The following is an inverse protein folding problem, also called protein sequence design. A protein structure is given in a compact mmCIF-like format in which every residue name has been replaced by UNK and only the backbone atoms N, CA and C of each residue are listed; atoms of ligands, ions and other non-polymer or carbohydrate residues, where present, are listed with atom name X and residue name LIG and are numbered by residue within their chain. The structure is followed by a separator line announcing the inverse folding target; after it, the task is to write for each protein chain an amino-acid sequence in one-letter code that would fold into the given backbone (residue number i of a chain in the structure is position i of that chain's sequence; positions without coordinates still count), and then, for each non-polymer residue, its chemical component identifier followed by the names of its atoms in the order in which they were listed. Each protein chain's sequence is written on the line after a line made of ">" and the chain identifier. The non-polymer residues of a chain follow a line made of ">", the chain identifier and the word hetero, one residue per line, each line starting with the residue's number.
data_IF_046044812764
#
_entry.id   IF_046044812764
#
_cell.length_a   1.000
_cell.length_b   1.000
_cell.length_c   1.000
_cell.angle_alpha   90.00
_cell.angle_beta   90.00
_cell.angle_gamma   90.00
#
_symmetry.space_group_name_H-M   'P 1'
#
loop_
_entity.id
_entity.type
_entity.pdbx_description
1 polymer ?
#
# COMPACT_ATOMS: atom_id res chain seq x y z
N UNK A 1 9.47 20.39 -20.73
CA UNK A 1 7.96 20.97 -20.93
C UNK A 1 7.09 21.59 -19.51
N UNK A 2 7.17 22.89 -19.89
CA UNK A 2 6.55 24.24 -18.95
C UNK A 2 4.57 23.81 -18.64
N UNK A 3 4.34 23.36 -19.64
CA UNK A 3 2.82 22.70 -18.97
C UNK A 3 2.38 21.29 -19.82
N UNK A 4 1.33 20.68 -20.02
CA UNK A 4 0.49 19.29 -20.23
C UNK A 4 -0.98 19.59 -20.40
N UNK A 5 -1.29 19.47 -21.11
CA UNK A 5 -2.95 19.72 -21.29
C UNK A 5 -3.69 17.97 -21.25
N UNK A 6 -4.68 18.14 -20.38
CA UNK A 6 -5.47 16.84 -20.27
C UNK A 6 -6.29 17.23 -20.61
N UNK A 7 -7.00 15.91 -21.02
CA UNK A 7 -8.17 15.70 -21.58
C UNK A 7 -9.47 15.80 -20.91
N UNK A 8 -9.51 16.01 -19.31
CA UNK A 8 -10.23 16.96 -18.55
C UNK A 8 -9.82 16.58 -17.32
N UNK A 9 -10.63 17.22 -16.34
CA UNK A 9 -9.77 17.24 -14.66
C UNK A 9 -10.12 15.78 -14.35
N UNK A 10 -10.93 16.03 -12.96
CA UNK A 10 -11.17 14.36 -12.33
C UNK A 10 -12.56 13.60 -13.12
N UNK A 11 -13.33 14.46 -13.88
CA UNK A 11 -14.43 13.87 -14.22
C UNK A 11 -14.60 14.70 -16.05
N UNK A 12 -15.22 14.29 -16.64
CA UNK A 12 -15.24 14.52 -18.50
C UNK A 12 -15.77 16.03 -18.42
N UNK A 13 -16.61 16.62 -17.50
CA UNK A 13 -16.97 18.02 -17.81
C UNK A 13 -16.40 19.11 -17.36
N UNK A 14 -15.18 18.73 -16.61
CA UNK A 14 -14.32 19.19 -16.06
C UNK A 14 -13.19 20.23 -16.42
N UNK A 15 -13.15 20.79 -17.89
CA UNK A 15 -12.70 21.59 -18.80
C UNK A 15 -12.69 23.08 -18.55
N UNK A 16 -11.81 23.44 -19.06
CA UNK A 16 -10.17 23.10 -19.45
C UNK A 16 -9.33 22.20 -18.67
N UNK A 17 -8.04 21.44 -18.92
CA UNK A 17 -7.57 20.36 -17.70
C UNK A 17 -6.22 20.82 -17.99
N UNK A 18 -5.18 20.86 -17.29
CA UNK A 18 -3.71 21.25 -17.22
C UNK A 18 -3.24 20.96 -16.25
N UNK A 19 -1.57 20.38 -16.52
CA UNK A 19 -0.19 20.24 -15.19
C UNK A 19 0.23 21.30 -15.67
N UNK A 20 1.36 22.21 -14.45
CA UNK A 20 1.75 23.03 -14.75
C UNK A 20 2.39 23.80 -13.80
N UNK A 21 3.63 24.26 -13.30
CA UNK A 21 4.26 24.51 -12.39
C UNK A 21 3.72 26.04 -12.15
N UNK A 22 3.74 26.43 -10.81
CA UNK A 22 3.27 27.51 -10.48
C UNK A 22 3.85 28.80 -10.48
N UNK A 23 4.96 28.73 -10.59
CA UNK A 23 6.49 29.57 -10.43
C UNK A 23 6.47 29.48 -12.03
N UNK A 24 6.08 28.76 -13.33
CA UNK A 24 6.65 29.31 -14.72
C UNK A 24 7.90 28.44 -14.38
N UNK A 25 8.29 27.23 -13.55
CA UNK A 25 9.72 26.62 -14.56
C UNK A 25 8.99 25.39 -15.03
N UNK A 26 9.75 25.29 -15.50
CA UNK A 26 9.65 23.59 -16.20
C UNK A 26 8.84 22.26 -15.53
N UNK A 27 8.55 21.37 -15.96
CA UNK A 27 7.37 20.24 -15.36
C UNK A 27 8.88 19.35 -14.99
N UNK A 28 8.79 18.97 -14.23
CA UNK A 28 10.08 17.95 -13.62
C UNK A 28 10.31 16.37 -13.52
N UNK A 29 9.35 15.90 -14.53
CA UNK A 29 8.86 14.97 -15.62
C UNK A 29 8.79 14.98 -16.97
N UNK A 30 8.95 13.53 -17.50
CA UNK A 30 9.09 13.73 -18.63
C UNK A 30 8.18 12.52 -18.94
N UNK A 31 6.83 12.42 -19.96
CA UNK A 31 6.12 11.63 -20.52
C UNK A 31 6.80 10.72 -21.26
N UNK A 32 7.26 9.32 -20.74
CA UNK A 32 8.13 8.34 -22.05
C UNK A 32 7.10 7.51 -22.72
N UNK A 33 5.73 7.04 -22.07
CA UNK A 33 4.96 6.51 -23.33
C UNK A 33 3.40 6.84 -22.74
N UNK A 34 2.47 6.48 -23.43
CA UNK A 34 0.93 6.94 -22.76
C UNK A 34 0.44 8.83 -22.97
N UNK A 35 -0.71 8.50 -22.26
CA UNK A 35 -0.63 9.99 -21.57
C UNK A 35 -1.48 10.30 -20.56
N UNK A 36 -1.35 10.08 -19.69
CA UNK A 36 -1.69 10.32 -18.33
C UNK A 36 -3.07 10.91 -18.18
N UNK A 37 -4.00 10.64 -17.49
CA UNK A 37 -4.84 11.89 -16.91
C UNK A 37 -4.75 12.51 -15.68
N UNK A 38 -5.77 13.50 -15.66
CA UNK A 38 -5.75 14.27 -14.18
C UNK A 38 -5.25 13.56 -12.81
N UNK A 39 -6.48 12.42 -12.67
CA UNK A 39 -6.03 11.58 -11.31
C UNK A 39 -4.86 10.63 -11.82
N UNK A 40 -4.65 10.07 -12.81
CA UNK A 40 -2.97 9.29 -12.61
C UNK A 40 -1.84 10.27 -12.06
N UNK A 41 -1.91 11.67 -12.39
CA UNK A 41 -0.79 12.62 -12.03
C UNK A 41 -0.89 12.72 -10.16
N UNK A 42 -2.36 12.68 -9.91
CA UNK A 42 -2.42 12.96 -8.54
C UNK A 42 -1.77 11.68 -7.90
N UNK A 43 -2.21 10.49 -8.80
CA UNK A 43 -1.50 9.26 -7.87
C UNK A 43 -0.22 8.91 -8.11
N UNK A 44 0.64 9.54 -9.32
CA UNK A 44 2.04 9.23 -9.49
C UNK A 44 2.70 10.17 -8.40
N UNK A 45 2.45 11.47 -8.38
CA UNK A 45 2.75 12.47 -7.74
C UNK A 45 3.14 12.11 -6.05
N UNK A 46 1.87 11.86 -5.49
CA UNK A 46 1.87 10.95 -3.96
C UNK A 46 2.28 10.05 -3.78
N UNK A 47 2.32 8.94 -4.44
CA UNK A 47 3.04 8.04 -4.77
C UNK A 47 4.51 8.01 -4.33
N UNK A 48 4.79 8.81 -5.52
CA UNK A 48 6.47 9.06 -5.62
C UNK A 48 7.29 9.53 -4.44
N UNK A 49 6.38 10.51 -3.81
CA UNK A 49 7.07 11.37 -2.49
C UNK A 49 7.00 9.98 -1.22
N UNK A 50 5.87 8.99 -1.31
CA UNK A 50 5.89 7.94 -0.45
C UNK A 50 7.33 7.01 -0.76
N UNK A 51 7.40 6.84 -1.54
CA UNK A 51 8.54 5.80 -1.87
C UNK A 51 9.92 6.45 -1.69
N UNK A 52 10.41 7.51 -1.96
CA UNK A 52 11.52 8.99 -1.99
C UNK A 52 11.44 8.59 -0.22
N UNK A 53 10.48 9.02 0.07
CA UNK A 53 10.53 8.75 1.65
C UNK A 53 10.89 7.68 2.47
N UNK A 54 10.42 6.22 2.15
CA UNK A 54 11.00 5.40 2.30
C UNK A 54 12.33 5.08 2.22
N UNK A 55 12.67 5.11 1.72
CA UNK A 55 14.20 4.55 0.48
C UNK A 55 14.93 5.98 1.30
N UNK A 56 14.42 6.82 1.84
CA UNK A 56 15.44 7.80 2.78
C UNK A 56 15.67 7.55 3.89
N UNK A 57 14.45 6.82 4.49
CA UNK A 57 14.55 6.72 5.94
C UNK A 57 15.00 5.23 6.40
N UNK A 58 14.91 4.14 5.44
CA UNK A 58 15.44 2.92 5.70
C UNK A 58 16.27 2.20 4.60
N UNK A 59 16.84 3.10 3.74
CA UNK A 59 18.04 2.33 2.66
C UNK A 59 18.17 1.55 1.86
N UNK A 60 16.77 1.19 1.85
CA UNK A 60 16.13 0.14 0.88
C UNK A 60 15.59 0.42 -0.28
N UNK A 61 15.86 0.12 -1.66
CA UNK A 61 14.59 0.34 -2.32
C UNK A 61 13.16 0.29 -2.07
N UNK A 62 12.03 0.68 -2.44
CA UNK A 62 10.79 1.15 -2.23
C UNK A 62 9.96 1.21 -3.39
N UNK A 63 8.92 0.28 -2.93
CA UNK A 63 7.82 0.77 -4.14
C UNK A 63 6.73 0.49 -3.23
N UNK A 64 5.37 1.88 -4.05
CA UNK A 64 4.10 1.85 -3.56
C UNK A 64 2.85 1.28 -4.60
N UNK A 65 2.09 0.77 -4.67
CA UNK A 65 0.90 0.88 -5.39
C UNK A 65 -0.20 1.69 -4.89
N UNK A 66 -1.06 2.42 -6.03
CA UNK A 66 -1.43 3.27 -5.78
C UNK A 66 -2.83 3.37 -6.20
N UNK A 67 -3.89 3.65 -5.93
CA UNK A 67 -5.47 3.95 -6.36
C UNK A 67 -6.28 4.76 -6.06
N UNK A 68 -7.03 5.89 -6.46
CA UNK A 68 -7.73 6.98 -5.55
C UNK A 68 -6.86 7.86 -4.30
N UNK A 69 -5.67 8.17 -5.24
CA UNK A 69 -5.47 9.17 -4.49
C UNK A 69 -4.61 8.28 -3.09
N UNK A 70 -4.60 7.12 -2.60
CA UNK A 70 -4.17 6.68 -1.42
C UNK A 70 -3.12 5.12 -1.78
N UNK A 71 -2.36 4.75 -1.22
CA UNK A 71 -1.78 3.38 -1.03
C UNK A 71 -2.75 2.53 -1.01
N UNK A 72 -2.71 1.20 -1.60
CA UNK A 72 -3.09 -0.09 -1.57
C UNK A 72 -2.31 -1.00 -0.39
N UNK A 73 -0.94 -0.31 -0.63
CA UNK A 73 0.23 -1.03 0.02
C UNK A 73 1.53 -0.28 -0.27
N UNK A 74 2.63 -0.25 0.60
CA UNK A 74 4.09 -0.09 0.38
C UNK A 74 4.76 -0.97 0.68
N UNK A 75 6.19 -1.37 0.43
CA UNK A 75 7.00 -2.10 0.69
C UNK A 75 8.29 -1.44 0.93
N UNK A 76 9.54 -2.04 1.29
CA UNK A 76 10.69 -2.44 0.66
C UNK A 76 11.27 -3.56 0.41
N UNK A 77 12.44 -3.56 -0.19
CA UNK A 77 13.13 -4.50 -1.36
C UNK A 77 13.68 -5.46 -0.05
N UNK A 78 13.33 -6.64 0.30
CA UNK A 78 13.38 -7.95 1.35
C UNK A 78 12.74 -8.95 0.29
N UNK A 79 13.41 -9.87 0.30
CA UNK A 79 12.98 -11.77 -0.56
C UNK A 79 11.78 -11.66 0.19
N UNK A 80 10.94 -12.46 -1.03
CA UNK A 80 10.15 -13.26 -0.30
C UNK A 80 10.17 -14.47 -0.21
N UNK A 81 9.56 -15.49 0.95
CA UNK A 81 9.23 -16.58 1.11
C UNK A 81 8.39 -17.54 0.32
N UNK A 82 8.93 -18.59 -0.06
CA UNK A 82 8.31 -19.41 -1.48
C UNK A 82 6.47 -19.17 -0.94
N UNK A 83 6.30 -19.65 -0.18
CA UNK A 83 4.81 -19.04 0.47
C UNK A 83 4.03 -17.85 -0.24
N UNK A 84 4.64 -16.61 -0.21
CA UNK A 84 4.23 -15.06 -0.45
C UNK A 84 4.98 -15.09 -2.02
N UNK A 85 5.85 -15.67 -2.34
CA UNK A 85 6.11 -15.72 -3.92
C UNK A 85 4.75 -16.71 -4.79
N UNK A 86 4.23 -17.67 -4.20
CA UNK A 86 2.72 -18.04 -4.26
C UNK A 86 1.54 -17.15 -4.08
N UNK A 87 1.37 -16.57 -2.98
CA UNK A 87 0.57 -15.75 -2.90
C UNK A 87 0.45 -14.31 -4.19
N UNK A 88 1.58 -14.53 -4.09
CA UNK A 88 2.12 -12.88 -4.86
C UNK A 88 2.10 -13.46 -6.69
N UNK A 89 1.48 -14.47 -7.30
CA UNK A 89 2.07 -14.99 -8.30
C UNK A 89 3.35 -14.54 -9.03
N UNK A 90 3.82 -14.41 -8.23
CA UNK A 90 5.35 -14.53 -8.65
C UNK A 90 6.50 -15.43 -8.50
N UNK A 91 5.90 -16.54 -7.89
CA UNK A 91 6.83 -17.89 -8.21
C UNK A 91 7.67 -18.27 -9.23
N UNK A 92 6.83 -17.82 -10.34
CA UNK A 92 7.87 -18.30 -11.74
C UNK A 92 8.69 -17.45 -11.95
N UNK A 93 8.97 -16.14 -11.64
CA UNK A 93 9.90 -15.28 -11.59
C UNK A 93 11.67 -15.33 -11.73
N UNK A 94 12.03 -15.95 -12.85
CA UNK A 94 13.58 -15.82 -12.46
C UNK A 94 14.21 -14.59 -12.47
N UNK A 95 14.94 -14.79 -11.55
CA UNK A 95 15.83 -13.30 -10.80
C UNK A 95 15.62 -12.80 -9.87
N UNK A 96 13.96 -13.18 -9.20
CA UNK A 96 13.31 -11.98 -8.45
C UNK A 96 14.00 -11.85 -7.06
N UNK A 97 14.84 -12.97 -6.40
CA UNK A 97 15.33 -12.69 -5.37
C UNK A 97 16.83 -12.04 -5.25
N UNK A 98 17.26 -11.51 -6.39
CA UNK A 98 18.60 -10.52 -6.78
C UNK A 98 18.33 -8.90 -7.26
N UNK A 99 17.31 -9.00 -7.27
CA UNK A 99 16.51 -7.64 -7.40
C UNK A 99 15.90 -7.30 -6.25
N UNK A 100 16.03 -6.73 -5.46
CA UNK A 100 15.36 -6.05 -4.11
C UNK A 100 14.12 -4.89 -4.36
N UNK A 101 14.57 -4.30 -5.72
CA UNK A 101 13.29 -3.76 -6.17
C UNK A 101 11.79 -4.55 -6.37
N UNK A 102 12.48 -4.80 -7.18
CA UNK A 102 11.35 -6.43 -7.93
C UNK A 102 10.91 -6.99 -6.35
N UNK A 103 11.48 -7.16 -5.71
CA UNK A 103 10.79 -7.86 -4.29
C UNK A 103 9.92 -7.16 -3.75
N UNK A 104 10.06 -5.64 -3.66
CA UNK A 104 9.28 -4.56 -3.32
C UNK A 104 8.11 -4.56 -4.20
N UNK A 105 8.15 -4.01 -5.58
CA UNK A 105 6.85 -4.49 -6.00
C UNK A 105 6.28 -5.55 -5.76
N UNK A 106 6.76 -6.92 -5.91
CA UNK A 106 5.77 -8.03 -5.94
C UNK A 106 5.33 -7.88 -4.43
N UNK A 107 5.78 -7.84 -3.30
CA UNK A 107 4.83 -7.54 -2.27
C UNK A 107 3.93 -6.50 -2.09
N UNK A 108 4.51 -5.06 -2.63
CA UNK A 108 3.98 -3.91 -2.80
C UNK A 108 2.21 -4.40 -3.41
N UNK A 109 2.59 -4.81 -4.85
CA UNK A 109 1.42 -5.17 -5.68
C UNK A 109 0.75 -6.20 -5.09
N UNK A 110 1.45 -7.48 -4.61
CA UNK A 110 0.43 -8.29 -4.01
C UNK A 110 -0.16 -8.21 -2.72
N UNK A 111 0.17 -7.48 -1.97
CA UNK A 111 -1.08 -7.13 -0.80
C UNK A 111 -2.17 -7.04 -0.80
N UNK A 112 -2.79 -6.24 -1.46
CA UNK A 112 -4.17 -5.72 -2.09
C UNK A 112 -4.31 -6.09 -3.20
N UNK A 113 -4.69 -7.10 -3.77
CA UNK A 113 -4.46 -7.40 -5.37
C UNK A 113 -5.77 -6.96 -6.16
N UNK A 114 -6.94 -7.02 -4.92
CA UNK A 114 -8.27 -6.48 -5.36
C UNK A 114 -7.96 -4.65 -5.83
N UNK A 115 -7.45 -4.18 -4.89
CA UNK A 115 -7.22 -2.77 -4.97
C UNK A 115 -6.27 -2.16 -5.41
N UNK A 116 -5.38 -3.11 -5.90
CA UNK A 116 -4.24 -3.22 -7.20
C UNK A 116 -5.01 -3.18 -8.46
N UNK A 117 -6.11 -3.78 -8.67
CA UNK A 117 -6.26 -3.60 -10.12
C UNK A 117 -6.97 -2.35 -10.45
N UNK A 118 -5.70 -1.87 -11.61
CA UNK A 118 -5.31 -0.54 -12.56
C UNK A 118 -5.11 0.45 -11.56
N UNK A 119 -4.21 -0.15 -10.68
CA UNK A 119 -2.96 0.65 -10.06
C UNK A 119 -1.98 1.69 -10.44
N UNK A 120 -1.78 2.57 -9.95
CA UNK A 120 -0.18 3.44 -10.79
C UNK A 120 0.69 3.08 -9.65
N UNK A 121 2.10 2.63 -10.53
CA UNK A 121 3.00 2.22 -9.33
C UNK A 121 4.12 3.43 -9.42
N UNK A 122 4.61 3.56 -8.22
CA UNK A 122 6.10 4.05 -8.12
C UNK A 122 7.44 3.25 -7.50
N UNK A 123 8.39 3.70 -8.31
CA UNK A 123 9.49 3.12 -7.76
C UNK A 123 10.36 4.34 -7.09
N UNK A 124 11.43 3.95 -6.45
CA UNK A 124 11.82 4.90 -5.61
C UNK A 124 13.63 4.90 -6.17
N UNK A 125 14.04 3.92 -7.16
CA UNK A 125 15.26 3.52 -8.13
C UNK A 125 14.32 3.03 -9.63
N UNK A 126 15.68 3.26 -10.32
CA UNK A 126 15.72 3.11 -11.71
C UNK A 126 14.94 1.54 -11.43
N UNK A 127 13.39 1.37 -12.84
CA UNK A 127 13.37 0.25 -12.98
C UNK A 127 14.54 -0.54 -13.77
N UNK A 128 14.15 -1.96 -13.12
CA UNK A 128 14.80 -2.71 -13.79
C UNK A 128 14.51 -3.73 -14.76
N UNK A 129 14.52 -4.75 -15.45
CA UNK A 129 14.16 -6.05 -16.01
C UNK A 129 13.12 -6.52 -15.38
N UNK A 130 13.68 -7.08 -14.45
CA UNK A 130 12.95 -8.10 -13.78
C UNK A 130 11.70 -7.88 -13.45
N UNK A 131 11.92 -6.53 -12.52
CA UNK A 131 10.27 -5.09 -12.14
C UNK A 131 9.54 -5.15 -13.44
N UNK A 132 10.15 -4.81 -14.66
CA UNK A 132 9.10 -4.52 -15.44
C UNK A 132 8.28 -5.68 -16.34
N UNK A 133 8.96 -7.06 -15.97
CA UNK A 133 8.26 -8.48 -16.24
C UNK A 133 7.50 -8.45 -15.41
N UNK A 134 7.13 -8.31 -14.26
CA UNK A 134 6.10 -8.09 -13.69
C UNK A 134 4.94 -7.05 -13.66
N UNK A 135 5.84 -5.77 -13.77
CA UNK A 135 4.57 -5.07 -14.01
C UNK A 135 3.52 -4.81 -15.62
N UNK A 136 4.31 -5.49 -16.78
CA UNK A 136 3.46 -6.20 -17.86
C UNK A 136 2.62 -6.85 -17.44
N UNK A 137 2.34 -7.68 -16.60
CA UNK A 137 2.01 -8.99 -16.53
C UNK A 137 0.18 -8.91 -15.76
N UNK A 138 0.13 -7.49 -14.92
CA UNK A 138 -0.70 -7.10 -14.15
C UNK A 138 -1.69 -6.30 -14.56
N UNK A 139 -2.48 -5.82 -14.21
CA UNK A 139 -3.79 -4.39 -14.96
C UNK A 139 -2.87 -3.41 -14.17
N UNK A 140 -2.57 -2.41 -14.78
CA UNK A 140 -2.20 -1.55 -14.10
C UNK A 140 -2.39 -0.44 -14.96
N UNK A 141 -2.50 1.17 -14.27
CA UNK A 141 -2.75 2.12 -15.14
C UNK A 141 -1.30 2.92 -15.72
N UNK A 142 -0.16 2.73 -14.86
CA UNK A 142 0.88 3.57 -15.25
C UNK A 142 2.12 3.23 -14.34
N UNK A 143 2.90 3.76 -14.63
CA UNK A 143 4.52 3.99 -13.58
C UNK A 143 4.71 5.21 -13.67
N UNK A 144 5.50 5.36 -12.56
CA UNK A 144 6.58 6.66 -12.26
C UNK A 144 7.57 6.01 -11.89
N UNK A 145 8.67 6.41 -12.33
CA UNK A 145 10.23 6.20 -11.60
C UNK A 145 11.41 7.24 -11.90
N UNK A 146 12.44 7.15 -11.10
CA UNK A 146 13.94 8.15 -10.98
C UNK A 146 14.00 7.88 -12.77
N UNK A 147 13.90 6.83 -13.72
CA UNK A 147 14.51 6.17 -14.78
C UNK A 147 14.28 4.76 -14.87
N UNK A 148 14.89 4.40 -16.20
CA UNK A 148 14.17 3.15 -16.33
C UNK A 148 15.30 2.16 -17.37
N UNK A 149 16.06 1.10 -17.01
CA UNK A 149 16.71 0.77 -17.69
C UNK A 149 15.83 0.80 -19.61
N UNK A 150 17.06 0.35 -20.27
CA UNK A 150 16.60 0.65 -21.95
C UNK A 150 15.64 -0.54 -22.45
N UNK A 151 16.24 -1.84 -21.70
CA UNK A 151 15.06 -2.98 -21.87
C UNK A 151 14.00 -3.20 -20.69
N UNK A 152 13.98 -2.34 -19.89
CA UNK A 152 12.73 -2.03 -19.04
C UNK A 152 11.79 -1.26 -19.67
N UNK A 153 12.17 -0.36 -19.97
CA UNK A 153 11.20 0.29 -21.06
C UNK A 153 10.73 0.12 -22.15
N UNK A 154 11.83 -0.71 -22.76
CA UNK A 154 10.87 -1.58 -23.89
C UNK A 154 9.64 -2.57 -23.73
N UNK A 155 10.39 -2.74 -22.45
CA UNK A 155 9.22 -3.85 -21.75
C UNK A 155 7.87 -3.14 -21.32
N UNK A 156 7.81 -2.13 -20.81
CA UNK A 156 6.90 -1.09 -20.56
C UNK A 156 5.68 -0.96 -21.65
N UNK A 157 6.61 -0.27 -22.34
CA UNK A 157 6.31 0.33 -23.72
C UNK A 157 5.01 -0.80 -24.38
N UNK A 158 5.41 -1.82 -24.21
CA UNK A 158 4.70 -2.83 -25.09
C UNK A 158 3.58 -3.13 -24.43
N UNK A 159 3.13 -2.51 -23.45
CA UNK A 159 1.61 -2.80 -22.46
C UNK A 159 0.86 -2.02 -23.07
N UNK A 160 0.01 -2.76 -22.74
CA UNK A 160 -1.71 -1.61 -23.16
C UNK A 160 -1.41 -1.45 -24.62
N UNK A 161 -0.55 -2.32 -25.83
CA UNK A 161 -0.62 -1.51 -26.98
C UNK A 161 0.00 -0.65 -27.49
N UNK A 162 1.01 -0.58 -26.46
CA UNK A 162 1.53 0.73 -26.61
C UNK A 162 1.17 2.01 -26.07
N UNK A 163 0.25 1.89 -24.99
CA UNK A 163 -0.60 3.20 -24.71
C UNK A 163 -0.25 3.16 -22.61
N UNK A 164 0.62 2.22 -22.24
CA UNK A 164 0.86 2.23 -20.72
C UNK A 164 1.80 3.43 -20.82
N UNK A 165 1.08 4.24 -19.17
CA UNK A 165 1.53 5.61 -19.33
C UNK A 165 2.79 5.28 -18.15
N UNK A 166 4.18 5.81 -18.51
CA UNK A 166 5.43 5.83 -18.38
C UNK A 166 6.01 7.01 -18.03
N UNK A 167 6.28 7.59 -16.90
CA UNK A 167 6.47 9.03 -16.48
C UNK A 167 7.90 8.79 -15.59
N UNK A 168 8.66 9.60 -16.14
CA UNK A 168 10.07 9.69 -15.36
C UNK A 168 9.81 10.79 -14.78
N UNK A 169 10.92 10.79 -13.53
CA UNK A 169 10.42 12.09 -12.84
C UNK A 169 11.92 12.23 -11.86
N UNK A 170 12.89 13.87 -11.85
CA UNK A 170 13.44 13.98 -11.44
C UNK A 170 13.72 13.85 -10.46
N UNK A 171 14.80 13.07 -9.87
CA UNK A 171 14.94 12.66 -8.40
C UNK A 171 15.15 13.70 -7.23
N UNK A 172 15.83 14.70 -7.91
CA UNK A 172 16.80 16.26 -7.47
C UNK A 172 15.47 16.94 -7.23
N UNK A 173 14.47 17.18 -7.73
CA UNK A 173 13.42 17.82 -7.50
C UNK A 173 12.63 18.32 -6.05
N UNK A 174 13.30 18.82 -5.42
CA UNK A 174 12.49 19.36 -4.35
C UNK A 174 11.64 20.26 -4.44
N UNK A 175 9.97 20.01 -4.15
CA UNK A 175 9.08 21.26 -4.40
C UNK A 175 9.27 22.24 -3.41
N UNK A 176 8.54 23.51 -3.52
CA UNK A 176 8.09 24.55 -3.01
C UNK A 176 7.76 24.62 -1.31
N UNK A 177 8.56 25.13 -0.48
CA UNK A 177 8.09 24.63 1.53
C UNK A 177 6.79 25.07 1.46
N UNK A 178 6.07 26.10 0.57
CA UNK A 178 4.52 26.69 0.86
C UNK A 178 3.64 25.88 -0.44
N UNK A 179 2.35 25.43 -0.10
CA UNK A 179 1.64 24.42 -0.65
C UNK A 179 0.30 25.39 -0.66
N UNK A 180 -0.38 24.83 -2.09
CA UNK A 180 -1.37 26.20 -2.12
C UNK A 180 -2.63 24.52 -2.40
N UNK A 181 -4.25 25.26 -2.09
CA UNK A 181 -5.00 24.21 -2.09
C UNK A 181 -5.75 25.49 -2.63
N UNK A 182 -7.40 25.24 -3.58
CA UNK A 182 -8.32 26.37 -3.65
C UNK A 182 -9.72 25.35 -3.38
N UNK A 183 -10.18 25.36 -3.13
CA UNK A 183 -11.15 24.87 -2.49
C UNK A 183 -12.43 26.28 -2.51
N UNK A 184 -13.42 25.69 -3.15
CA UNK A 184 -14.92 27.35 -3.31
C UNK A 184 -13.84 28.43 -3.99
N UNK A 185 -12.99 28.42 -4.87
CA UNK A 185 -12.31 29.42 -4.94
C UNK A 185 -11.55 30.51 -4.22
N UNK A 186 -11.73 29.33 -2.35
CA UNK A 186 -10.51 30.24 -1.24
C UNK A 186 -9.60 29.08 -1.58
N UNK A 187 -8.25 30.15 -1.55
CA UNK A 187 -6.93 29.57 -1.20
C UNK A 187 -6.69 29.22 0.00
N UNK A 188 -6.28 27.74 0.36
CA UNK A 188 -5.52 27.07 1.51
C UNK A 188 -3.88 27.35 1.35
N UNK A 189 -3.17 27.86 1.82
CA UNK A 189 -1.74 27.97 2.00
C UNK A 189 -0.92 27.20 3.73
N UNK A 190 -0.50 26.60 3.27
CA UNK A 190 0.22 25.93 4.48
C UNK A 190 1.72 25.55 4.17
N UNK A 191 2.73 25.52 5.05
CA UNK A 191 3.83 24.55 5.10
C UNK A 191 3.74 23.28 4.43
N UNK A 192 4.83 23.06 3.45
CA UNK A 192 4.60 21.36 2.74
C UNK A 192 4.81 20.26 3.92
N UNK A 193 4.35 19.49 3.99
CA UNK A 193 4.65 18.19 4.98
C UNK A 193 5.82 17.83 4.62
N UNK A 194 7.24 18.43 5.06
CA UNK A 194 8.24 17.94 5.11
C UNK A 194 8.90 16.93 5.89
N UNK A 195 7.67 16.86 7.92
CA UNK A 195 8.45 16.27 8.77
C UNK A 195 8.47 14.70 8.46
N UNK A 196 9.71 14.78 9.21
CA UNK A 196 10.53 13.28 8.97
C UNK A 196 10.35 12.24 9.96
N UNK A 197 10.01 10.70 9.36
CA UNK A 197 9.49 9.81 10.41
C UNK A 197 10.67 8.93 9.88
N UNK A 198 11.30 9.13 11.19
CA UNK A 198 12.23 8.18 11.72
C UNK A 198 12.39 7.44 13.16
N UNK A 199 13.52 6.64 13.37
CA UNK A 199 13.81 6.11 14.38
C UNK A 199 13.72 6.61 15.99
N UNK A 200 13.59 7.84 15.84
CA UNK A 200 13.79 8.48 17.09
C UNK A 200 12.37 9.13 17.33
N UNK A 201 11.13 9.43 16.28
CA UNK A 201 9.96 9.18 16.33
C UNK A 201 9.50 8.30 17.38
N UNK A 202 9.99 7.18 17.38
CA UNK A 202 9.36 5.72 18.29
C UNK A 202 9.90 5.83 19.40
N UNK A 203 10.65 6.73 20.05
CA UNK A 203 11.38 6.39 21.16
C UNK A 203 10.69 6.64 22.65
N UNK A 204 9.70 7.48 22.59
CA UNK A 204 8.40 7.63 23.29
C UNK A 204 7.75 6.20 24.43
N UNK A 205 7.95 5.36 24.39
CA UNK A 205 7.27 4.01 24.79
C UNK A 205 6.68 4.33 25.65
N UNK A 206 5.07 4.52 25.52
CA UNK A 206 4.30 4.43 26.94
C UNK A 206 3.79 2.93 27.44
N UNK A 207 4.14 1.99 27.23
CA UNK A 207 3.55 0.77 27.95
C UNK A 207 4.28 0.26 28.73
N UNK A 208 3.99 -0.84 29.67
CA UNK A 208 4.79 -1.51 30.88
C UNK A 208 5.84 -2.28 29.52
N UNK A 209 5.77 -3.36 28.93
CA UNK A 209 6.48 -3.60 27.43
C UNK A 209 7.08 -2.17 26.80
N UNK A 210 8.65 -2.40 27.18
CA UNK A 210 9.40 -1.62 26.48
C UNK A 210 10.20 -2.15 25.12
N UNK A 211 9.88 -3.42 24.91
CA UNK A 211 10.73 -3.88 23.30
C UNK A 211 10.34 -3.64 22.47
N UNK A 212 11.13 -3.56 21.61
CA UNK A 212 11.16 -2.59 20.41
C UNK A 212 12.25 -3.20 19.27
N UNK A 213 12.14 -4.20 18.58
CA UNK A 213 12.66 -4.98 18.10
C UNK A 213 13.40 -3.93 16.25
N UNK A 214 14.11 -4.30 15.76
CA UNK A 214 14.62 -3.53 14.61
C UNK A 214 13.66 -3.64 13.56
N UNK A 215 13.22 -4.78 13.42
CA UNK A 215 12.42 -5.32 12.26
C UNK A 215 11.01 -4.57 12.62
N UNK A 216 10.59 -4.14 13.61
CA UNK A 216 9.15 -3.40 14.56
C UNK A 216 9.34 -1.99 13.82
N UNK A 217 10.68 -1.80 14.33
CA UNK A 217 10.93 -0.17 14.34
C UNK A 217 10.60 0.20 12.53
N UNK A 218 11.04 -1.03 11.62
CA UNK A 218 11.23 -0.83 10.18
C UNK A 218 9.74 -0.66 9.57
N UNK A 219 9.19 -2.12 10.62
CA UNK A 219 7.80 -2.08 10.00
C UNK A 219 6.54 -0.88 9.97
N UNK A 220 7.08 -0.12 11.55
CA UNK A 220 6.60 1.49 11.79
C UNK A 220 7.00 2.39 11.22
N UNK A 221 7.89 2.48 10.89
CA UNK A 221 8.10 3.29 10.06
C UNK A 221 7.53 3.09 8.43
N UNK A 222 7.34 2.30 7.81
CA UNK A 222 6.77 2.05 6.80
C UNK A 222 5.00 1.92 7.14
N UNK A 223 4.58 1.66 7.62
CA UNK A 223 3.22 2.14 8.43
C UNK A 223 2.87 3.86 8.41
N UNK A 224 3.84 4.29 9.29
CA UNK A 224 3.61 5.99 9.14
C UNK A 224 4.06 6.49 8.14
N UNK A 225 5.04 6.21 7.04
CA UNK A 225 5.05 7.14 6.07
C UNK A 225 3.93 6.63 4.85
N UNK A 226 3.23 5.55 5.00
CA UNK A 226 2.31 5.24 4.30
C UNK A 226 1.01 6.02 4.24
N UNK A 227 0.70 6.34 5.86
CA UNK A 227 0.08 6.90 6.51
C UNK A 227 -0.31 8.50 6.27
N UNK A 228 1.61 9.17 6.10
CA UNK A 228 1.25 10.46 5.02
C UNK A 228 1.19 10.58 4.21
N UNK A 229 0.65 9.82 3.13
CA UNK A 229 0.28 10.10 1.62
C UNK A 229 -0.85 8.89 1.99
N UNK A 230 -1.79 8.74 2.85
CA UNK A 230 -2.98 8.12 2.61
C UNK A 230 -4.12 9.00 3.41
N UNK A 231 -5.32 9.18 2.73
CA UNK A 231 -6.79 9.95 3.07
C UNK A 231 -7.12 9.58 4.45
N UNK A 232 -7.37 10.67 5.26
CA UNK A 232 -8.03 10.53 6.54
C UNK A 232 -9.39 10.23 6.85
N UNK A 233 -9.59 9.53 7.73
CA UNK A 233 -8.65 9.09 8.52
C UNK A 233 -7.77 7.64 8.41
N UNK A 234 -6.82 7.19 8.35
CA UNK A 234 -5.74 6.27 7.82
C UNK A 234 -5.23 5.07 9.60
N UNK A 235 -5.51 4.03 9.00
CA UNK A 235 -4.77 2.88 9.72
C UNK A 235 -3.98 1.93 8.83
N UNK A 236 -2.84 1.70 9.43
CA UNK A 236 -2.02 0.91 8.27
C UNK A 236 -1.42 -0.04 9.84
N UNK A 237 -1.03 -1.77 8.82
CA UNK A 237 -0.72 -2.93 9.16
C UNK A 237 0.55 -2.67 9.02
N UNK A 238 1.39 -3.45 9.28
CA UNK A 238 2.70 -3.74 8.74
C UNK A 238 3.46 -5.06 9.42
N UNK A 239 3.90 -5.72 8.33
CA UNK A 239 4.93 -6.73 9.22
C UNK A 239 5.81 -6.86 7.76
N UNK A 240 7.36 -7.67 8.11
CA UNK A 240 8.26 -8.13 7.05
C UNK A 240 8.61 -7.37 6.05
N UNK A 241 8.39 -5.61 6.02
CA UNK A 241 8.47 -4.77 5.55
C UNK A 241 7.81 -4.45 4.38
N UNK A 242 6.30 -4.83 4.96
CA UNK A 242 5.72 -4.05 3.34
C UNK A 242 4.24 -3.76 4.92
N UNK A 243 3.58 -2.74 4.16
CA UNK A 243 2.13 -2.85 4.68
C UNK A 243 1.07 -3.59 4.13
N UNK A 244 0.31 -4.46 5.38
CA UNK A 244 -0.62 -5.75 4.92
C UNK A 244 -2.00 -5.21 4.54
N UNK A 245 -2.23 -4.18 5.72
CA UNK A 245 -3.46 -3.49 5.26
C UNK A 245 -3.28 -2.16 5.60
N UNK A 246 -4.01 -1.44 4.87
CA UNK A 246 -4.64 -0.18 4.60
C UNK A 246 -5.61 -0.10 4.99
N UNK A 247 -6.55 0.98 5.53
CA UNK A 247 -7.47 1.89 5.75
C UNK A 247 -6.81 3.10 6.12
N UNK A 248 -8.25 3.88 4.63
CA UNK A 248 -8.40 5.25 4.24
C UNK A 248 -9.75 5.70 3.80
N UNK A 249 -9.85 6.91 4.32
CA UNK A 249 -10.91 7.92 4.14
C UNK A 249 -12.31 7.50 5.09
N UNK A 250 -11.75 6.94 6.55
CA UNK A 250 -12.90 6.86 7.10
C UNK A 250 -13.21 7.72 8.28
N UNK A 251 -14.37 8.13 8.49
CA UNK A 251 -14.77 9.10 9.39
C UNK A 251 -14.62 8.31 10.69
N UNK A 252 -14.69 7.74 10.98
CA UNK A 252 -14.41 6.62 12.50
C UNK A 252 -13.24 6.30 12.48
N UNK A 253 -12.55 6.22 13.76
CA UNK A 253 -11.04 5.90 13.64
C UNK A 253 -11.38 4.09 13.66
N UNK A 254 -12.25 3.72 14.72
CA UNK A 254 -12.32 1.89 15.05
C UNK A 254 -13.31 1.33 13.34
N UNK A 255 -13.88 2.08 12.57
CA UNK A 255 -14.31 1.94 10.75
C UNK A 255 -12.94 1.77 10.30
N UNK A 256 -12.02 2.37 10.34
CA UNK A 256 -10.41 2.38 9.92
C UNK A 256 -10.02 1.07 9.86
N UNK A 257 -9.99 1.02 11.42
CA UNK A 257 -9.13 0.20 11.80
C UNK A 257 -9.70 -1.40 11.66
N UNK A 258 -10.88 -1.57 11.76
CA UNK A 258 -11.71 -3.11 11.33
C UNK A 258 -10.63 -2.91 9.32
N UNK A 259 -11.36 -2.00 8.67
CA UNK A 259 -11.01 -1.81 7.64
C UNK A 259 -9.83 -2.69 7.24
N UNK A 260 -8.94 -2.23 7.75
CA UNK A 260 -7.09 -1.82 7.57
C UNK A 260 -7.25 -3.58 7.95
N UNK A 261 -7.69 -3.87 9.09
CA UNK A 261 -7.53 -4.94 9.82
C UNK A 261 -8.33 -6.35 9.01
N UNK A 262 -9.58 -6.06 8.58
CA UNK A 262 -9.99 -7.56 7.39
C UNK A 262 -8.95 -7.35 6.22
N UNK A 263 -8.26 -6.45 5.90
CA UNK A 263 -7.62 -6.58 4.83
C UNK A 263 -6.04 -7.14 4.73
N UNK A 264 -5.39 -6.86 6.27
CA UNK A 264 -4.62 -7.40 6.88
C UNK A 264 -4.85 -9.07 6.98
N UNK A 265 -6.03 -9.38 7.75
CA UNK A 265 -6.25 -10.67 7.57
C UNK A 265 -6.30 -12.11 6.68
N UNK A 266 -6.96 -10.75 5.33
CA UNK A 266 -7.33 -11.12 4.26
C UNK A 266 -5.29 -12.01 3.36
N UNK A 267 -5.06 -10.95 4.02
CA UNK A 267 -3.26 -11.08 3.41
C UNK A 267 -2.83 -12.08 3.85
N UNK A 268 -2.68 -12.70 5.25
CA UNK A 268 -2.40 -14.03 5.51
C UNK A 268 -3.25 -14.69 5.37
N UNK A 269 -4.65 -14.65 5.26
CA UNK A 269 -5.55 -16.15 4.91
C UNK A 269 -4.74 -16.78 3.52
N UNK A 270 -4.57 -15.14 2.55
CA UNK A 270 -3.93 -15.83 0.97
C UNK A 270 -3.10 -16.78 1.09
N UNK A 271 -2.33 -16.95 2.18
CA UNK A 271 -1.08 -17.60 2.54
C UNK A 271 -1.51 -18.73 2.89
N UNK A 272 -3.18 -19.07 3.45
CA UNK A 272 -3.18 -20.37 4.53
C UNK A 272 -2.91 -21.82 2.88
N UNK A 273 -2.57 -22.82 3.49
CA UNK A 273 -2.36 -23.76 2.36
C UNK A 273 -3.48 -24.01 1.33
N UNK A 274 -4.30 -24.26 2.02
CA UNK A 274 -6.41 -24.32 1.41
C UNK A 274 -6.61 -23.16 0.30
N UNK A 275 -5.70 -22.27 0.25
CA UNK A 275 -5.90 -21.25 -0.73
C UNK A 275 -5.08 -21.05 -1.32
N UNK A 276 -3.56 -21.57 -1.54
CA UNK A 276 -2.39 -21.67 -2.25
C UNK A 276 -2.48 -22.81 -3.14
N UNK A 277 -3.29 -23.69 -2.78
CA UNK A 277 -3.59 -25.44 -3.18
C UNK A 277 -5.10 -25.19 -3.93
N UNK A 278 -5.59 -23.91 -4.27
CA UNK A 278 -6.65 -23.84 -4.93
C UNK A 278 -6.57 -24.22 -6.22
N UNK A 279 -7.50 -25.40 -6.95
CA UNK A 279 -7.32 -26.29 -7.86
C UNK A 279 -8.22 -25.48 -9.58
N UNK A 280 -7.55 -24.00 -9.22
CA UNK A 280 -7.67 -23.32 -10.60
C UNK A 280 -7.96 -24.05 -12.00
N UNK A 281 -8.33 -23.71 -12.78
CA UNK A 281 -8.51 -24.08 -14.41
C UNK A 281 -7.45 -22.99 -15.19
N UNK A 282 -6.82 -23.70 -15.56
CA UNK A 282 -5.49 -22.75 -16.85
C UNK A 282 -5.83 -21.35 -17.54
N UNK A 283 -7.27 -21.52 -18.01
CA UNK A 283 -7.66 -20.76 -18.49
C UNK A 283 -8.02 -19.76 -17.87
N UNK A 284 -8.25 -19.72 -16.31
CA UNK A 284 -8.67 -18.17 -15.53
C UNK A 284 -7.29 -17.67 -15.17
N UNK A 285 -7.60 -16.26 -15.69
CA UNK A 285 -6.14 -15.24 -15.47
C UNK A 285 -6.79 -14.76 -14.20
N UNK A 286 -4.72 -14.20 -13.90
CA UNK A 286 -5.06 -13.54 -12.52
C UNK A 286 -6.11 -12.69 -12.13
N UNK A 287 -6.55 -11.54 -12.30
CA UNK A 287 -7.86 -10.99 -11.83
C UNK A 287 -8.93 -11.78 -11.21
N UNK A 288 -9.54 -12.61 -12.19
CA UNK A 288 -10.32 -13.50 -11.63
C UNK A 288 -10.25 -14.42 -11.01
N UNK A 289 -8.83 -14.76 -10.89
CA UNK A 289 -7.92 -15.84 -9.57
C UNK A 289 -8.17 -14.63 -8.51
N UNK A 290 -8.24 -13.54 -8.35
CA UNK A 290 -7.92 -12.59 -7.49
C UNK A 290 -9.48 -12.52 -6.70
N UNK A 291 -10.41 -12.40 -7.46
CA UNK A 291 -11.71 -12.53 -7.24
C UNK A 291 -12.43 -13.66 -6.51
N UNK A 292 -11.72 -14.87 -7.30
CA UNK A 292 -12.36 -15.60 -6.66
C UNK A 292 -11.90 -16.50 -5.14
N UNK A 293 -10.66 -15.83 -5.17
CA UNK A 293 -9.73 -15.58 -3.91
C UNK A 293 -10.08 -15.09 -2.61
N UNK A 294 -10.43 -14.00 -2.97
CA UNK A 294 -11.29 -13.04 -2.12
C UNK A 294 -12.31 -13.78 -1.88
N UNK A 295 -13.53 -14.03 -2.69
CA UNK A 295 -14.94 -14.49 -2.47
C UNK A 295 -14.63 -16.13 -1.97
N UNK A 296 -13.53 -16.94 -2.10
CA UNK A 296 -13.19 -18.19 -0.87
C UNK A 296 -13.00 -17.50 0.13
N UNK A 297 -12.39 -16.99 0.94
CA UNK A 297 -11.50 -16.13 2.15
C UNK A 297 -13.01 -15.46 2.61
N UNK A 298 -13.48 -14.89 2.02
CA UNK A 298 -14.66 -13.64 2.65
C UNK A 298 -15.45 -13.97 2.36
N UNK A 299 -16.27 -14.77 1.85
CA UNK A 299 -17.66 -15.64 1.63
C UNK A 299 -18.53 -14.08 1.50
N UNK A 300 -18.30 -13.20 0.92
CA UNK A 300 -19.01 -12.10 0.57
C UNK A 300 -20.67 -12.43 0.05
N UNK A 301 -19.89 -12.41 -1.28
CA UNK A 301 -21.52 -12.39 -2.39
C UNK A 301 -21.44 -14.04 -3.17
N UNK A 302 -20.48 -14.40 -3.75
CA UNK A 302 -20.78 -15.60 -4.06
C UNK A 302 -20.32 -16.94 -3.44
N UNK A 303 -20.74 -17.80 -3.09
CA UNK A 303 -19.86 -19.13 -2.83
C UNK A 303 -19.08 -19.48 -3.82
N UNK A 304 -18.46 -19.52 -4.01
CA UNK A 304 -17.29 -20.43 -4.90
C UNK A 304 -17.25 -21.70 -4.99
N UNK A 305 -17.44 -22.24 -4.05
CA UNK A 305 -17.13 -23.54 -3.55
C UNK A 305 -18.78 -24.58 -3.57
N UNK A 306 -19.82 -23.72 -3.72
CA UNK A 306 -21.25 -24.52 -4.11
C UNK A 306 -21.65 -24.74 -5.63
N UNK A 307 -22.11 -26.35 -5.62
CA UNK A 307 -22.29 -26.62 -6.75
C UNK A 307 -23.12 -25.81 -7.80
N UNK A 308 -22.36 -26.03 -8.87
CA UNK A 308 -22.90 -24.63 -10.21
C UNK A 308 -22.04 -23.51 -10.26
N UNK A 309 -20.79 -23.05 -9.39
CA UNK A 309 -20.42 -22.25 -9.07
C UNK A 309 -18.81 -22.58 -9.05
N UNK A 310 -18.62 -23.93 -8.17
CA UNK A 310 -17.48 -24.28 -8.45
C UNK A 310 -16.78 -24.60 -10.02
N UNK A 311 -17.44 -25.22 -10.09
CA UNK A 311 -17.17 -25.78 -11.74
C UNK A 311 -16.88 -23.88 -13.25
N UNK A 312 -17.02 -23.20 -12.54
CA UNK A 312 -16.73 -22.05 -13.36
C UNK A 312 -15.17 -22.03 -13.28
N UNK A 313 -14.85 -22.02 -11.78
CA UNK A 313 -13.34 -21.48 -11.75
C UNK A 313 -11.67 -22.79 -11.54
N UNK A 314 -12.91 -24.24 -11.03
CA UNK A 314 -11.68 -25.16 -10.74
C UNK A 314 -11.90 -26.18 -11.22
N UNK A 315 -10.86 -26.94 -11.37
CA UNK A 315 -10.87 -28.36 -12.14
C UNK A 315 -11.85 -29.61 -11.27
N UNK A 316 -11.46 -29.32 -9.87
CA UNK A 316 -12.31 -30.14 -9.07
C UNK A 316 -13.06 -29.35 -7.90
N UNK A 317 -14.01 -29.56 -7.21
CA UNK A 317 -14.35 -28.62 -6.17
C UNK A 317 -13.69 -28.35 -4.74
N UNK A 318 -13.39 -27.17 -4.50
CA UNK A 318 -12.40 -27.15 -3.32
C UNK A 318 -13.18 -27.59 -1.99
N UNK A 319 -12.28 -28.08 -1.24
CA UNK A 319 -12.98 -27.73 -0.32
C UNK A 319 -13.04 -26.51 0.75
N UNK A 320 -14.29 -26.02 1.20
CA UNK A 320 -14.18 -24.93 1.74
C UNK A 320 -13.17 -24.43 3.32
N UNK A 321 -12.98 -22.96 3.01
CA UNK A 321 -12.03 -22.59 4.43
C UNK A 321 -12.97 -22.27 5.66
N UNK A 322 -13.11 -22.99 6.57
CA UNK A 322 -14.08 -23.00 7.69
C UNK A 322 -13.93 -21.71 8.39
N UNK A 323 -14.64 -21.23 9.35
CA UNK A 323 -14.37 -20.22 10.05
C UNK A 323 -13.87 -20.06 11.31
N UNK A 324 -13.93 -21.72 11.54
CA UNK A 324 -12.81 -22.01 12.87
C UNK A 324 -11.34 -22.61 12.22
N UNK A 325 -11.44 -23.00 10.79
CA UNK A 325 -9.93 -22.80 10.48
C UNK A 325 -9.28 -21.31 10.38
N UNK A 326 -9.77 -20.35 9.58
CA UNK A 326 -9.81 -19.05 9.51
C UNK A 326 -8.94 -18.20 11.16
N UNK A 327 -9.29 -18.14 11.89
CA UNK A 327 -9.61 -17.78 12.73
C UNK A 327 -8.00 -18.88 13.90
N UNK A 328 -8.14 -20.08 13.58
CA UNK A 328 -6.98 -20.90 14.25
C UNK A 328 -5.61 -20.51 13.73
N UNK A 329 -5.75 -20.05 11.99
CA UNK A 329 -4.65 -19.61 11.49
C UNK A 329 -4.42 -18.14 11.82
N UNK A 330 -4.99 -17.57 12.30
CA UNK A 330 -5.10 -15.89 12.22
C UNK A 330 -4.36 -15.84 13.75
N UNK A 331 -5.05 -16.87 14.55
CA UNK A 331 -4.26 -17.07 16.01
C UNK A 331 -2.63 -17.14 16.21
N UNK A 332 -2.65 -17.72 15.09
CA UNK A 332 -1.02 -18.30 15.11
C UNK A 332 -0.41 -16.76 14.83
N UNK A 333 -0.81 -15.62 14.44
CA UNK A 333 -0.02 -14.73 14.05
C UNK A 333 0.58 -13.74 14.92
N UNK A 334 1.63 -13.21 14.99
CA UNK A 334 2.45 -12.15 15.77
C UNK A 334 3.66 -11.06 15.54
N UNK A 335 3.56 -10.50 16.05
CA UNK A 335 4.69 -9.35 15.72
C UNK A 335 4.33 -8.40 14.80
N UNK A 336 2.75 -8.35 14.13
CA UNK A 336 2.56 -7.14 13.67
C UNK A 336 2.78 -5.87 14.10
N UNK A 337 3.04 -4.54 13.55
CA UNK A 337 2.89 -3.50 13.88
C UNK A 337 1.61 -2.59 13.04
N UNK A 338 1.12 -2.07 13.97
CA UNK A 338 0.10 -0.48 13.83
C UNK A 338 0.64 0.61 13.62
N UNK A 339 0.11 1.94 12.55
CA UNK A 339 0.36 2.84 12.85
C UNK A 339 -0.67 3.61 12.38
N UNK A 340 -1.11 4.58 12.97
CA UNK A 340 -2.40 5.34 13.22
C UNK A 340 -2.16 6.77 12.66
N UNK A 341 -2.94 7.37 12.03
CA UNK A 341 -2.56 8.74 11.55
C UNK A 341 -3.00 9.93 12.68
N UNK A 342 -3.43 9.85 13.67
CA UNK A 342 -3.89 10.12 15.00
C UNK A 342 -4.48 9.28 15.92
N UNK A 343 -4.64 9.70 17.51
CA UNK A 343 -4.96 9.27 18.53
C UNK A 343 -5.56 8.04 18.32
N UNK A 344 -6.15 6.87 19.19
CA UNK A 344 -7.10 6.06 19.16
C UNK A 344 -7.94 6.55 20.27
N UNK A 345 -9.09 7.10 20.38
CA UNK A 345 -9.79 7.75 21.13
C UNK A 345 -10.50 6.16 21.82
N UNK A 346 -10.20 5.03 21.59
CA UNK A 346 -11.18 3.97 22.59
C UNK A 346 -10.33 2.99 22.16
N UNK A 347 -9.96 2.20 23.67
CA UNK A 347 -9.14 0.73 23.21
C UNK A 347 -9.94 0.02 22.61
N UNK A 348 -11.16 -0.25 21.85
CA UNK A 348 -11.90 -1.32 21.13
C UNK A 348 -10.56 -1.23 19.91
N UNK A 349 -10.10 -0.38 19.54
CA UNK A 349 -9.06 -0.23 18.67
C UNK A 349 -7.63 -1.37 18.64
N UNK A 350 -7.44 -1.13 19.83
CA UNK A 350 -6.33 -2.17 20.59
C UNK A 350 -6.71 -3.64 20.56
N UNK A 351 -8.03 -4.00 20.81
CA UNK A 351 -8.79 -5.36 20.95
C UNK A 351 -9.32 -5.71 19.34
N UNK A 352 -9.67 -4.24 19.00
CA UNK A 352 -9.04 -5.25 17.30
C UNK A 352 -8.06 -5.64 16.60
N UNK A 353 -7.15 -4.54 16.95
CA UNK A 353 -5.68 -4.66 15.97
C UNK A 353 -5.11 -6.28 17.18
N UNK A 354 -5.33 -6.58 18.23
CA UNK A 354 -5.01 -8.14 18.63
C UNK A 354 -5.50 -8.92 17.86
N UNK A 355 -6.46 -9.66 17.38
CA UNK A 355 -7.13 -10.13 16.73
C UNK A 355 -6.33 -10.54 14.77
N UNK A 356 -5.92 -9.44 14.61
CA UNK A 356 -4.89 -9.73 13.70
C UNK A 356 -3.42 -9.74 13.91
N UNK A 357 -2.22 -10.46 15.23
CA UNK A 357 -1.32 -10.48 15.09
C UNK A 357 -0.74 -9.09 15.86
N UNK A 358 -1.32 -8.12 16.47
CA UNK A 358 -0.68 -6.82 16.53
C UNK A 358 0.07 -7.09 17.64
N UNK A 359 1.71 -6.36 17.75
CA UNK A 359 2.21 -6.44 19.11
C UNK A 359 3.10 -4.92 19.07
N UNK A 360 2.80 -4.24 18.05
CA UNK A 360 3.60 -2.89 17.99
C UNK A 360 2.81 -1.58 17.31
N UNK A 361 3.02 -0.94 18.00
CA UNK A 361 2.60 0.32 17.77
C UNK A 361 2.41 1.64 18.07
N UNK A 362 2.24 2.54 16.82
CA UNK A 362 3.11 3.49 16.86
C UNK A 362 1.53 5.12 16.63
N UNK A 363 1.36 6.09 17.41
CA UNK A 363 0.16 7.10 17.46
C UNK A 363 0.65 7.87 17.89
N UNK A 364 0.13 9.11 17.31
CA UNK A 364 0.93 10.49 18.03
C UNK A 364 0.39 10.54 19.97
N UNK A 365 -0.88 10.38 20.19
CA UNK A 365 -0.95 10.34 21.88
C UNK A 365 -1.60 11.80 21.87
N UNK A 366 -2.17 12.18 22.86
CA UNK A 366 -2.93 13.61 23.01
C UNK A 366 -4.68 13.28 23.53
N UNK A 367 -5.19 11.45 23.39
CA UNK A 367 -6.37 11.67 23.68
C UNK A 367 -6.63 11.71 25.23
N UNK A 368 -7.79 12.28 25.77
CA UNK A 368 -8.31 11.87 27.04
C UNK A 368 -8.41 10.67 27.65
N UNK A 369 -8.90 9.71 26.84
CA UNK A 369 -8.67 8.22 26.79
C UNK A 369 -7.27 7.42 26.79
N UNK A 370 -6.08 7.91 26.62
CA UNK A 370 -4.60 7.57 26.54
C UNK A 370 -4.53 6.33 27.75
N UNK A 371 -4.68 6.60 29.12
CA UNK A 371 -4.25 5.98 29.66
C UNK A 371 -5.40 4.82 29.72
N UNK A 372 -6.77 4.39 29.35
CA UNK A 372 -7.49 3.16 28.92
C UNK A 372 -6.98 2.61 27.52
N UNK A 373 -6.00 3.27 27.04
CA UNK A 373 -5.79 2.80 25.51
C UNK A 373 -4.47 2.09 25.66
N UNK A 374 -3.25 2.69 26.87
CA UNK A 374 -2.39 1.84 27.49
C UNK A 374 -2.38 0.68 28.42
N UNK A 375 -3.13 1.14 29.05
CA UNK A 375 -3.86 -0.38 29.92
C UNK A 375 -4.28 -1.68 28.93
N UNK A 376 -4.99 -1.36 27.62
CA UNK A 376 -5.64 -2.71 26.76
C UNK A 376 -3.93 -2.69 26.37
N UNK A 377 -3.33 -2.23 26.10
CA UNK A 377 -1.74 -2.44 25.39
C UNK A 377 -1.11 -3.64 26.12
N UNK A 378 -1.19 -2.79 27.70
CA UNK A 378 -0.47 -3.58 28.12
C UNK A 378 -1.10 -5.03 28.88
N UNK A 379 -2.35 -4.81 28.92
CA UNK A 379 -3.09 -6.74 29.10
C UNK A 379 -2.80 -7.11 27.98
N UNK A 380 -2.08 -7.10 26.48
CA UNK A 380 -1.69 -8.15 25.88
C UNK A 380 -0.41 -7.78 25.52
N UNK A 381 0.31 -7.35 26.39
CA UNK A 381 2.09 -7.43 26.68
C UNK A 381 2.48 -6.39 25.05
N UNK A 382 1.61 -5.63 24.73
CA UNK A 382 2.08 -4.85 23.26
C UNK A 382 2.95 -3.76 23.51
N UNK A 383 3.72 -3.82 22.65
CA UNK A 383 4.30 -2.35 22.78
C UNK A 383 4.19 -1.18 22.11
N UNK A 384 3.58 0.14 22.82
CA UNK A 384 3.04 1.18 21.93
C UNK A 384 3.90 2.66 22.04
N UNK A 385 4.49 3.12 20.96
CA UNK A 385 5.13 4.52 21.44
C UNK A 385 4.09 5.73 20.68
N UNK A 386 3.94 6.73 21.44
CA UNK A 386 3.52 7.88 21.20
C UNK A 386 4.83 8.97 20.44
N UNK A 387 3.97 9.29 19.08
CA UNK A 387 4.86 10.01 18.12
C UNK A 387 4.96 11.50 18.75
N UNK A 388 3.64 11.92 19.06
CA UNK A 388 3.08 13.16 19.21
C UNK A 388 3.37 14.15 17.82
N UNK A 389 3.03 13.36 16.83
CA UNK A 389 2.78 13.98 15.55
C UNK A 389 1.51 13.75 14.67
N UNK A 390 0.52 14.16 14.59
CA UNK A 390 -0.35 13.86 14.00
C UNK A 390 -0.09 13.48 12.05
N UNK A 391 -0.77 12.58 11.41
CA UNK A 391 -0.15 12.90 10.35
C UNK A 391 -1.24 12.81 8.99
N UNK A 392 -2.33 14.06 9.70
CA UNK A 392 -3.28 14.10 8.88
C UNK A 392 -3.55 14.15 7.04
N UNK A 393 -3.89 13.81 6.04
CA UNK A 393 -3.88 13.93 5.04
C UNK A 393 -5.01 14.06 4.22
N UNK A 394 -5.40 15.43 3.18
CA UNK A 394 -6.81 15.61 2.78
C UNK A 394 -6.32 16.32 1.57
#
# INVERSE_FOLDING_TARGET
>A
MKEFELKYGCNPNQKPSKIYMANGEELPIKILCGRPGYINFLDAFNSYQLVKELKAALGMPAVTSFKHVSPTSAAVGIPLSDKLKKACFVDDIEGLDDSPLACAYARARGTDRMCSFGDWVALSDVCDVTTALMIKREVSDGIIAPGYEPEALEILKSKRKGNYNIVEIDPNYVPAPIEHKEVYGITFEQGRNNFEINRELLANIVTANKDLPESAVRDLIIALITLKYTQSNSVCFAVDGQAIGVGAGQQSRIHCTRLAGGKADTWFLRQHEKVLNLPFKDTLGRPDRDNVIDGYINKNEEDVCADGNWQKYFTRQPEPLTDEEAKAYLATIDGVALGSDAFFPFSDNIERAKKSGVKYIAEPGGSIRDEAVIECCDKYGMTMSFTGMRLFHH
#
